data_IF_428113088524
#
_entry.id   IF_428113088524
#
_cell.length_a   1.000
_cell.length_b   1.000
_cell.length_c   1.000
_cell.angle_alpha   90.00
_cell.angle_beta   90.00
_cell.angle_gamma   90.00
#
_symmetry.space_group_name_H-M   'P 1'
#
loop_
_entity.id
_entity.type
_entity.pdbx_description
1 polymer ?
#
# COMPACT_ATOMS: atom_id res chain seq x y z
N UNK A 1 12.23 -37.94 -0.39
CA UNK A 1 13.15 -36.47 -0.83
C UNK A 1 12.19 -35.50 -0.10
N UNK A 2 10.78 -34.83 -0.79
CA UNK A 2 10.17 -33.69 -0.54
C UNK A 2 9.78 -34.08 0.94
N UNK A 3 9.29 -35.22 1.34
CA UNK A 3 8.93 -35.50 2.45
C UNK A 3 9.93 -34.76 3.70
N UNK A 4 11.04 -34.97 3.42
CA UNK A 4 12.26 -35.09 4.33
C UNK A 4 11.97 -33.36 4.35
N UNK A 5 12.39 -32.72 3.38
CA UNK A 5 12.70 -31.31 3.11
C UNK A 5 11.56 -30.93 4.24
N UNK A 6 10.16 -31.40 4.11
CA UNK A 6 8.85 -31.09 4.67
C UNK A 6 9.20 -30.79 6.16
N UNK A 7 9.74 -31.77 6.46
CA UNK A 7 9.65 -32.13 8.22
C UNK A 7 11.05 -30.94 8.42
N UNK A 8 11.90 -31.16 7.92
CA UNK A 8 12.83 -30.05 8.72
C UNK A 8 13.03 -28.68 8.19
N UNK A 9 11.78 -28.04 7.17
CA UNK A 9 11.03 -26.53 7.66
C UNK A 9 10.11 -26.86 8.68
N UNK A 10 9.09 -27.44 8.96
CA UNK A 10 8.35 -27.53 10.43
C UNK A 10 9.45 -27.22 11.41
N UNK A 11 10.60 -27.81 11.50
CA UNK A 11 11.23 -28.18 12.21
C UNK A 11 11.97 -26.54 12.79
N UNK A 12 12.25 -26.35 12.01
CA UNK A 12 12.99 -24.92 11.81
C UNK A 12 12.46 -23.34 11.53
N UNK A 13 10.60 -23.56 11.96
CA UNK A 13 10.26 -22.24 11.42
C UNK A 13 10.46 -21.19 13.32
N UNK A 14 10.78 -20.06 12.99
CA UNK A 14 10.76 -19.21 13.74
C UNK A 14 9.34 -18.92 14.47
N UNK A 15 9.48 -18.21 15.74
CA UNK A 15 8.31 -17.92 16.81
C UNK A 15 6.73 -17.39 15.99
N UNK A 16 7.22 -16.86 14.58
CA UNK A 16 6.10 -16.36 13.84
C UNK A 16 5.40 -17.38 12.76
N UNK A 17 5.66 -18.70 13.20
CA UNK A 17 5.45 -19.62 11.90
C UNK A 17 6.00 -19.50 10.52
N UNK A 18 7.57 -18.59 10.62
CA UNK A 18 7.95 -18.43 9.13
C UNK A 18 9.64 -19.12 9.60
N UNK A 19 10.04 -19.35 7.88
CA UNK A 19 10.71 -19.95 7.86
C UNK A 19 11.95 -18.88 7.44
N UNK A 20 13.65 -18.88 7.93
CA UNK A 20 14.69 -17.70 7.89
C UNK A 20 15.29 -18.02 6.80
N UNK A 21 15.82 -17.41 5.91
CA UNK A 21 16.44 -17.55 5.13
C UNK A 21 17.81 -18.16 5.14
N UNK A 22 18.44 -18.13 6.24
CA UNK A 22 19.45 -18.63 6.67
C UNK A 22 19.17 -20.39 7.37
N UNK A 23 18.12 -20.40 7.88
CA UNK A 23 17.15 -21.80 7.76
C UNK A 23 17.36 -22.58 6.37
N UNK A 24 17.14 -21.78 5.72
CA UNK A 24 16.55 -22.51 4.56
C UNK A 24 17.43 -23.22 3.54
N UNK A 25 18.57 -22.15 3.62
CA UNK A 25 19.80 -22.92 3.66
C UNK A 25 20.75 -23.82 3.99
N UNK A 26 20.44 -23.83 5.23
CA UNK A 26 21.12 -25.37 5.98
C UNK A 26 20.45 -26.31 5.71
N UNK A 27 19.16 -26.11 5.54
CA UNK A 27 18.09 -27.44 4.91
C UNK A 27 18.37 -27.69 3.98
N UNK A 28 19.20 -27.32 2.68
CA UNK A 28 19.35 -27.14 1.00
C UNK A 28 20.51 -28.20 1.12
N UNK A 29 21.67 -27.61 2.43
CA UNK A 29 22.88 -28.00 2.30
C UNK A 29 22.74 -29.69 3.55
N UNK A 30 21.99 -29.62 3.79
CA UNK A 30 21.68 -30.78 4.16
C UNK A 30 21.16 -32.00 3.40
N UNK A 31 20.21 -31.94 3.02
CA UNK A 31 19.43 -32.29 2.03
C UNK A 31 19.86 -32.33 0.35
N UNK A 32 20.86 -31.80 0.06
CA UNK A 32 21.60 -31.54 -0.93
C UNK A 32 20.93 -30.99 -2.15
N UNK A 33 19.50 -30.85 -1.79
CA UNK A 33 18.12 -29.82 -2.90
C UNK A 33 18.85 -28.98 -2.97
N UNK A 34 18.29 -28.34 -4.29
CA UNK A 34 18.76 -27.13 -5.14
C UNK A 34 17.69 -26.04 -3.87
N UNK A 35 18.54 -24.98 -3.52
CA UNK A 35 18.12 -23.73 -2.71
C UNK A 35 16.25 -23.52 -3.33
N UNK A 36 16.58 -23.32 -4.39
CA UNK A 36 14.83 -23.14 -5.18
C UNK A 36 14.31 -24.02 -4.98
N UNK A 37 14.03 -24.64 -4.75
CA UNK A 37 12.93 -26.20 -4.68
C UNK A 37 13.13 -26.06 -2.94
N UNK A 38 13.42 -26.08 -1.75
CA UNK A 38 13.41 -25.66 -0.90
C UNK A 38 12.52 -24.22 -0.48
N UNK A 39 12.71 -23.40 -1.23
CA UNK A 39 12.09 -22.14 -1.79
C UNK A 39 10.44 -22.52 -1.98
N UNK A 40 10.45 -23.31 -2.92
CA UNK A 40 9.16 -24.02 -3.75
C UNK A 40 8.01 -25.19 -2.49
N UNK A 41 9.33 -25.59 -1.88
CA UNK A 41 8.25 -27.17 -1.05
C UNK A 41 8.06 -25.68 0.17
N UNK A 42 8.62 -24.99 0.59
CA UNK A 42 8.24 -24.10 1.99
C UNK A 42 6.93 -23.42 1.75
N UNK A 43 6.69 -22.70 0.10
CA UNK A 43 5.46 -22.07 -0.67
C UNK A 43 4.51 -22.91 -0.98
N UNK A 44 4.07 -24.05 -0.87
CA UNK A 44 3.61 -25.32 -1.10
C UNK A 44 2.59 -25.71 -0.03
N UNK A 45 3.48 -25.97 1.03
CA UNK A 45 3.10 -25.96 2.52
C UNK A 45 2.95 -24.56 3.56
N UNK A 46 2.57 -23.56 2.28
CA UNK A 46 1.94 -22.27 2.94
C UNK A 46 2.67 -21.36 3.73
N UNK A 47 3.97 -21.85 3.75
CA UNK A 47 5.22 -21.04 5.04
C UNK A 47 5.82 -20.44 3.82
N UNK A 48 5.67 -18.94 5.10
CA UNK A 48 6.35 -17.81 4.06
C UNK A 48 8.00 -18.07 5.05
N UNK A 49 8.70 -17.46 3.52
CA UNK A 49 10.52 -16.98 4.03
C UNK A 49 10.37 -15.35 4.58
N UNK A 50 11.25 -15.57 5.72
CA UNK A 50 11.53 -14.28 6.82
C UNK A 50 13.10 -13.90 6.91
N UNK A 51 13.38 -12.53 7.05
CA UNK A 51 14.71 -12.78 7.68
C UNK A 51 15.42 -13.07 6.59
N UNK A 52 16.09 -12.72 5.34
CA UNK A 52 16.45 -12.33 4.30
C UNK A 52 18.35 -11.89 4.77
N UNK A 53 18.95 -13.13 4.69
CA UNK A 53 20.15 -12.71 5.12
C UNK A 53 20.66 -11.76 4.51
N UNK A 54 20.92 -11.45 3.15
CA UNK A 54 21.20 -10.56 2.77
C UNK A 54 20.42 -8.53 3.47
N UNK A 55 19.27 -8.67 3.81
CA UNK A 55 19.07 -7.56 4.51
C UNK A 55 17.92 -7.27 3.27
N UNK A 56 17.34 -7.92 2.49
CA UNK A 56 16.17 -7.27 1.52
C UNK A 56 14.57 -6.88 2.38
N UNK A 57 14.76 -8.33 3.19
CA UNK A 57 13.28 -7.71 4.05
C UNK A 57 13.55 -8.53 5.40
N UNK A 58 12.42 -8.23 6.23
CA UNK A 58 13.04 -9.00 7.54
C UNK A 58 13.58 -8.09 8.99
N UNK A 59 14.06 -8.50 9.63
CA UNK A 59 14.46 -7.36 11.26
C UNK A 59 15.74 -8.15 11.76
N UNK A 60 16.30 -8.88 10.99
CA UNK A 60 17.73 -9.06 10.89
C UNK A 60 19.03 -7.98 11.27
N UNK A 61 19.74 -7.90 12.94
CA UNK A 61 20.61 -7.05 13.31
C UNK A 61 21.48 -6.64 12.64
N UNK A 62 21.97 -4.97 12.42
CA UNK A 62 22.65 -4.54 11.62
C UNK A 62 23.34 -3.86 12.54
N UNK A 63 24.98 -4.03 12.20
CA UNK A 63 25.64 -3.06 12.42
C UNK A 63 26.53 -1.89 11.42
N UNK A 64 27.54 -1.31 11.70
CA UNK A 64 27.90 0.06 10.52
C UNK A 64 28.43 -0.65 9.43
N UNK A 65 28.16 -0.34 8.05
CA UNK A 65 28.75 -0.36 6.83
C UNK A 65 29.99 -0.33 6.72
N UNK A 66 31.24 -1.23 5.77
CA UNK A 66 32.06 -0.92 5.64
C UNK A 66 32.14 0.16 4.47
N UNK A 67 32.88 0.51 4.24
CA UNK A 67 33.59 1.26 2.84
C UNK A 67 34.56 0.21 1.53
N UNK A 68 35.42 -0.73 2.67
CA UNK A 68 36.27 -2.36 1.70
C UNK A 68 35.32 -3.21 1.28
N UNK A 69 33.79 -3.09 1.85
CA UNK A 69 32.68 -4.20 1.64
C UNK A 69 32.48 -3.75 0.59
N UNK A 70 31.72 -2.10 0.46
CA UNK A 70 31.17 -1.57 -0.86
C UNK A 70 32.17 -1.88 -2.38
N UNK A 71 33.63 -1.36 -2.06
CA UNK A 71 34.35 -1.67 -2.76
C UNK A 71 34.46 -3.26 -3.41
N UNK A 72 34.32 -4.19 -2.94
CA UNK A 72 34.14 -5.49 -3.12
C UNK A 72 32.82 -5.94 -3.94
N UNK A 73 31.57 -4.98 -3.51
CA UNK A 73 30.21 -5.08 -4.19
C UNK A 73 30.35 -4.62 -5.44
N UNK A 74 30.43 -3.12 -5.68
CA UNK A 74 30.53 -2.48 -7.08
C UNK A 74 30.84 -3.00 -8.61
N UNK A 75 31.85 -4.01 -8.35
CA UNK A 75 32.10 -4.88 -9.36
C UNK A 75 30.37 -5.51 -10.14
N UNK A 76 29.83 -6.03 -9.47
CA UNK A 76 28.05 -6.52 -9.30
C UNK A 76 27.43 -5.69 -9.01
N UNK A 77 27.24 -4.45 -9.36
CA UNK A 77 26.27 -3.36 -9.25
C UNK A 77 25.89 -3.37 -11.01
N UNK A 78 24.38 -3.38 -10.65
CA UNK A 78 24.05 -2.97 -12.24
C UNK A 78 23.58 -1.49 -11.76
N UNK A 79 23.22 -0.59 -13.02
CA UNK A 79 23.14 0.98 -13.18
C UNK A 79 22.13 1.40 -11.96
N UNK A 80 20.85 0.77 -12.07
CA UNK A 80 20.42 1.17 -10.76
C UNK A 80 20.73 1.03 -8.95
N UNK A 81 22.05 0.25 -8.79
CA UNK A 81 22.73 0.07 -7.60
C UNK A 81 21.74 -1.45 -7.17
N UNK A 82 21.89 -2.14 -7.88
CA UNK A 82 21.12 -3.72 -7.60
C UNK A 82 21.96 -4.66 -7.70
N UNK A 83 22.48 -5.81 -7.25
CA UNK A 83 23.26 -6.75 -6.69
C UNK A 83 22.37 -7.66 -6.81
N UNK A 84 22.53 -9.23 -7.87
CA UNK A 84 22.03 -10.59 -7.68
C UNK A 84 21.80 -11.50 -6.06
N UNK A 85 21.49 -12.04 -5.73
CA UNK A 85 21.56 -12.60 -4.71
C UNK A 85 22.67 -13.87 -4.26
N UNK A 86 23.00 -14.12 -5.99
CA UNK A 86 24.06 -15.64 -6.06
C UNK A 86 24.88 -14.72 -5.37
N UNK A 87 25.28 -13.46 -6.31
CA UNK A 87 26.94 -12.70 -6.09
C UNK A 87 27.05 -11.70 -4.87
N UNK A 88 26.12 -11.52 -4.15
CA UNK A 88 26.38 -11.08 -2.28
C UNK A 88 26.01 -11.73 -1.53
N UNK A 89 26.18 -12.93 -2.04
CA UNK A 89 25.87 -14.30 -1.37
C UNK A 89 27.66 -14.85 -1.28
N UNK A 90 28.11 -14.83 -2.63
CA UNK A 90 29.52 -15.44 -2.86
C UNK A 90 30.68 -13.94 -2.26
N UNK A 91 30.50 -12.90 -2.37
CA UNK A 91 31.24 -12.05 -1.68
C UNK A 91 30.95 -12.05 -0.12
N UNK A 92 29.86 -12.60 0.21
CA UNK A 92 29.75 -13.21 1.51
C UNK A 92 30.33 -14.12 2.54
N UNK A 93 31.47 -15.10 1.40
CA UNK A 93 31.91 -15.98 2.27
C UNK A 93 33.40 -14.98 2.52
N UNK A 94 33.85 -14.64 2.10
CA UNK A 94 34.85 -14.11 2.73
C UNK A 94 34.97 -12.55 3.75
N UNK A 95 33.52 -12.21 3.83
CA UNK A 95 33.21 -10.61 4.68
C UNK A 95 32.78 -11.38 6.08
N UNK A 96 31.40 -12.31 5.70
CA UNK A 96 30.69 -12.33 6.72
C UNK A 96 29.09 -11.88 5.64
N UNK A 97 27.96 -12.00 5.94
CA UNK A 97 26.41 -11.92 6.36
C UNK A 97 26.09 -10.72 7.05
N UNK A 98 26.49 -10.56 8.14
CA UNK A 98 25.79 -9.19 9.05
C UNK A 98 26.67 -8.40 8.26
N UNK A 99 27.87 -7.96 7.98
CA UNK A 99 28.67 -6.60 7.23
C UNK A 99 28.64 -6.44 5.83
N UNK A 100 27.49 -7.69 5.19
CA UNK A 100 27.24 -7.38 3.99
C UNK A 100 25.73 -6.76 3.87
N UNK A 101 24.95 -7.34 4.60
CA UNK A 101 23.76 -6.46 4.88
C UNK A 101 23.52 -5.24 5.32
N UNK A 102 24.58 -5.01 6.23
CA UNK A 102 24.66 -3.58 6.84
C UNK A 102 25.02 -2.68 5.87
N UNK A 103 26.02 -2.93 5.31
CA UNK A 103 27.01 -2.62 3.92
C UNK A 103 25.89 -1.90 2.61
N UNK A 104 24.66 -3.04 2.20
CA UNK A 104 23.58 -3.10 1.45
C UNK A 104 22.83 -1.95 1.84
N UNK A 105 22.13 -1.79 3.57
CA UNK A 105 21.18 -0.77 3.68
C UNK A 105 21.48 0.34 3.96
N UNK A 106 23.35 0.55 4.17
CA UNK A 106 23.63 2.07 4.66
C UNK A 106 24.00 2.71 3.30
N UNK A 107 24.03 1.81 2.43
CA UNK A 107 24.45 2.40 0.67
C UNK A 107 23.12 2.39 -0.17
N UNK A 108 22.07 2.05 0.29
CA UNK A 108 20.62 1.79 -0.39
C UNK A 108 20.75 1.18 -1.49
N UNK A 109 21.50 -0.44 -1.67
CA UNK A 109 21.60 -1.28 -2.53
C UNK A 109 20.57 -2.78 -2.27
N UNK A 110 19.91 -2.19 -3.39
CA UNK A 110 19.13 -3.71 -3.27
C UNK A 110 19.18 -4.64 -4.25
N UNK A 111 18.92 -6.11 -3.44
CA UNK A 111 19.21 -7.04 -3.94
C UNK A 111 18.06 -7.80 -4.89
N UNK A 112 17.90 -8.03 -6.13
CA UNK A 112 17.29 -8.90 -7.52
C UNK A 112 17.75 -10.29 -7.41
N UNK A 113 16.97 -11.23 -7.75
CA UNK A 113 16.77 -12.17 -8.18
C UNK A 113 17.18 -12.96 -6.68
N UNK A 114 16.05 -13.71 -5.51
CA UNK A 114 16.78 -14.30 -4.99
C UNK A 114 16.40 -15.87 -4.76
N UNK A 115 17.91 -16.28 -4.27
CA UNK A 115 17.65 -17.75 -4.37
C UNK A 115 16.75 -18.61 -3.87
N UNK A 116 16.06 -18.37 -3.12
CA UNK A 116 14.08 -18.59 -2.79
C UNK A 116 13.56 -19.00 -3.34
N UNK A 117 13.98 -17.95 -4.83
CA UNK A 117 12.65 -17.95 -5.65
C UNK A 117 11.50 -16.73 -4.84
N UNK A 118 11.41 -15.89 -3.58
CA UNK A 118 11.02 -15.28 -2.81
C UNK A 118 10.36 -14.00 -3.56
N UNK A 119 11.43 -13.36 -4.45
CA UNK A 119 11.30 -12.34 -5.49
C UNK A 119 12.22 -12.27 -6.85
N UNK A 120 11.80 -11.89 -7.88
CA UNK A 120 12.90 -11.28 -8.56
C UNK A 120 13.37 -10.27 -8.81
N UNK A 121 12.47 -9.01 -8.61
CA UNK A 121 12.88 -7.78 -8.07
C UNK A 121 11.79 -6.94 -7.88
N UNK A 122 12.51 -6.24 -6.62
CA UNK A 122 12.05 -5.42 -5.73
C UNK A 122 10.78 -4.29 -6.83
N UNK A 123 9.47 -4.82 -6.75
CA UNK A 123 8.55 -3.58 -7.32
C UNK A 123 8.25 -2.46 -6.75
N UNK A 124 8.78 -1.50 -7.35
CA UNK A 124 9.04 -0.27 -6.68
C UNK A 124 7.46 0.42 -6.08
N UNK A 125 7.46 0.93 -5.24
CA UNK A 125 6.61 1.78 -4.34
C UNK A 125 5.24 1.96 -5.62
N UNK A 126 3.82 0.89 -5.12
CA UNK A 126 3.07 1.09 -6.44
C UNK A 126 2.57 2.42 -5.88
N UNK A 127 3.00 3.30 -7.37
CA UNK A 127 2.15 4.77 -7.14
C UNK A 127 0.94 4.75 -7.58
N UNK A 128 -0.10 5.68 -6.62
CA UNK A 128 -1.30 5.61 -6.42
C UNK A 128 -1.32 7.39 -6.89
N UNK A 129 -2.23 7.69 -8.06
CA UNK A 129 -2.90 8.95 -7.74
C UNK A 129 -3.66 9.26 -7.28
N UNK A 130 -3.97 10.54 -6.63
CA UNK A 130 -4.82 11.00 -5.36
C UNK A 130 -4.73 12.22 -6.61
N UNK A 131 -6.16 12.78 -6.66
CA UNK A 131 -6.54 13.95 -7.36
C UNK A 131 -7.67 14.37 -6.89
N UNK A 132 -7.86 16.02 -6.41
CA UNK A 132 -8.87 16.82 -5.70
C UNK A 132 -9.15 17.20 -6.78
N UNK A 133 -10.73 17.83 -7.16
CA UNK A 133 -11.08 18.75 -8.30
C UNK A 133 -12.15 19.16 -8.11
N UNK A 134 -12.15 20.75 -8.21
CA UNK A 134 -13.23 21.52 -7.66
C UNK A 134 -13.39 22.42 -9.05
N UNK A 135 -14.49 23.08 -8.76
CA UNK A 135 -14.83 24.21 -9.49
C UNK A 135 -15.27 25.43 -9.12
N UNK A 136 -14.13 26.72 -9.66
CA UNK A 136 -14.97 27.85 -8.90
C UNK A 136 -15.54 28.99 -9.56
N UNK A 137 -16.33 29.96 -9.70
CA UNK A 137 -16.46 30.89 -10.55
C UNK A 137 -15.48 31.97 -10.45
N UNK A 138 -16.10 32.87 -11.09
CA UNK A 138 -15.25 34.03 -11.52
C UNK A 138 -14.81 34.65 -10.28
N UNK A 139 -15.53 35.22 -9.10
CA UNK A 139 -15.24 35.41 -7.95
C UNK A 139 -14.36 34.71 -6.71
N UNK A 140 -14.14 33.20 -7.33
CA UNK A 140 -13.47 32.65 -6.33
C UNK A 140 -14.43 31.91 -5.57
N UNK A 141 -15.67 32.06 -5.93
CA UNK A 141 -16.53 30.96 -5.02
C UNK A 141 -16.66 29.62 -5.32
N UNK A 142 -16.30 28.66 -4.69
CA UNK A 142 -16.38 27.39 -4.73
C UNK A 142 -18.09 26.86 -5.21
N UNK A 143 -17.90 26.37 -6.28
CA UNK A 143 -19.18 26.01 -6.57
C UNK A 143 -19.79 24.45 -6.43
N UNK A 144 -18.76 23.84 -6.90
CA UNK A 144 -18.38 22.13 -7.09
C UNK A 144 -17.30 21.95 -6.45
N UNK A 145 -17.48 20.31 -6.08
CA UNK A 145 -16.04 19.63 -5.05
C UNK A 145 -17.25 18.50 -4.41
N UNK A 146 -16.10 17.70 -3.27
CA UNK A 146 -16.42 16.93 -2.60
C UNK A 146 -17.56 16.79 -1.54
N UNK A 147 -17.17 18.23 -1.11
CA UNK A 147 -17.83 18.52 0.40
C UNK A 147 -19.32 18.99 -0.28
N UNK A 148 -19.32 19.82 -1.49
CA UNK A 148 -20.75 20.47 -1.98
C UNK A 148 -21.78 19.60 -2.57
N UNK A 149 -21.15 18.17 -2.97
CA UNK A 149 -21.48 17.20 -3.77
C UNK A 149 -21.92 15.99 -2.82
N UNK A 150 -21.24 16.24 -2.00
CA UNK A 150 -21.40 15.09 -0.71
C UNK A 150 -22.75 15.48 -0.03
N UNK A 151 -23.19 16.86 0.16
CA UNK A 151 -24.33 17.45 0.98
C UNK A 151 -25.41 17.64 -0.15
N UNK A 152 -25.35 17.14 -1.49
CA UNK A 152 -26.87 17.08 -2.17
C UNK A 152 -27.20 15.44 -2.38
N UNK A 153 -25.97 14.80 -2.20
CA UNK A 153 -25.87 12.98 -2.63
C UNK A 153 -26.60 12.26 -0.48
N UNK A 154 -26.17 13.50 0.24
CA UNK A 154 -26.76 12.69 1.29
C UNK A 154 -27.84 13.01 1.76
N UNK A 155 -28.60 14.41 1.38
CA UNK A 155 -29.81 14.73 1.14
C UNK A 155 -30.66 14.15 0.19
N UNK A 156 -30.23 13.62 -0.72
CA UNK A 156 -31.47 12.62 -1.67
C UNK A 156 -31.65 11.16 -1.30
N UNK A 157 -30.67 10.68 -0.25
CA UNK A 157 -30.40 9.66 0.66
C UNK A 157 -31.64 9.53 1.66
N UNK A 158 -31.79 10.77 2.60
CA UNK A 158 -32.16 10.60 4.08
C UNK A 158 -33.33 11.85 4.03
N UNK A 159 -33.37 12.22 2.87
CA UNK A 159 -34.77 13.28 2.41
C UNK A 159 -34.76 14.51 3.52
N UNK A 160 -33.62 15.18 4.13
CA UNK A 160 -33.16 15.79 5.27
C UNK A 160 -32.16 16.65 4.88
N UNK A 161 -31.90 18.06 5.50
CA UNK A 161 -30.62 18.74 5.22
C UNK A 161 -30.11 18.74 7.13
N UNK A 162 -31.24 18.26 7.80
CA UNK A 162 -30.31 18.39 8.83
C UNK A 162 -30.19 16.54 9.71
N UNK A 163 -30.40 15.84 8.89
CA UNK A 163 -29.96 14.55 9.32
C UNK A 163 -29.03 14.75 8.37
N UNK A 164 -28.84 14.98 7.00
CA UNK A 164 -27.18 15.29 6.18
C UNK A 164 -26.14 15.98 7.13
N UNK A 165 -26.87 16.99 7.71
CA UNK A 165 -25.91 18.19 8.49
C UNK A 165 -24.97 16.92 9.51
N UNK A 166 -25.46 16.62 10.11
CA UNK A 166 -25.49 15.29 11.24
C UNK A 166 -24.39 13.91 10.62
N UNK A 167 -24.61 13.44 9.68
CA UNK A 167 -24.15 12.44 8.76
C UNK A 167 -22.62 12.82 8.50
N UNK A 168 -23.16 13.74 7.90
CA UNK A 168 -21.95 14.72 7.36
C UNK A 168 -20.85 14.94 8.16
N UNK A 169 -20.97 15.40 9.33
CA UNK A 169 -20.24 15.67 10.82
C UNK A 169 -20.53 17.13 10.73
N UNK A 170 -21.17 18.03 10.19
CA UNK A 170 -20.92 19.15 10.32
C UNK A 170 -22.44 20.05 10.67
N UNK A 171 -22.09 21.47 11.13
CA UNK A 171 -23.43 22.15 11.82
C UNK A 171 -24.56 22.35 10.13
N UNK A 172 -25.88 22.49 10.97
CA UNK A 172 -26.69 22.41 9.69
C UNK A 172 -26.23 23.55 9.15
N UNK A 173 -25.89 24.92 9.64
CA UNK A 173 -25.66 26.59 8.85
C UNK A 173 -24.87 25.88 7.54
N UNK A 174 -23.96 25.41 8.12
CA UNK A 174 -22.84 25.19 7.14
C UNK A 174 -23.33 24.16 5.31
N UNK A 175 -24.29 23.14 6.21
CA UNK A 175 -24.79 22.46 5.01
C UNK A 175 -25.89 23.29 4.11
N UNK A 176 -26.68 24.15 5.11
CA UNK A 176 -27.68 25.38 4.45
C UNK A 176 -26.39 25.80 3.48
N UNK A 177 -25.59 26.41 3.60
CA UNK A 177 -24.18 27.45 3.41
C UNK A 177 -24.69 26.62 2.17
N UNK A 178 -23.66 25.43 1.92
CA UNK A 178 -23.51 25.18 0.82
C UNK A 178 -24.52 24.18 -0.19
N UNK A 179 -25.77 24.06 0.34
CA UNK A 179 -27.14 24.35 -0.56
C UNK A 179 -26.86 25.68 -1.59
N UNK A 180 -27.18 26.34 -0.31
CA UNK A 180 -27.33 28.44 -0.66
C UNK A 180 -26.55 29.10 -1.81
N UNK A 181 -24.77 28.36 -1.72
CA UNK A 181 -24.23 28.53 -2.75
C UNK A 181 -24.28 27.99 -3.81
N UNK A 182 -24.72 27.02 -3.61
CA UNK A 182 -24.91 25.81 -5.45
C UNK A 182 -26.13 26.45 -6.22
N UNK A 183 -27.15 26.47 -5.42
CA UNK A 183 -28.31 27.62 -6.02
C UNK A 183 -28.30 28.79 -6.72
N UNK A 184 -27.42 29.70 -5.50
CA UNK A 184 -27.08 31.33 -6.53
C UNK A 184 -26.26 30.85 -7.44
N UNK A 185 -24.72 30.18 -7.87
CA UNK A 185 -24.32 29.91 -8.85
C UNK A 185 -25.27 29.06 -9.63
N UNK A 186 -25.98 28.45 -10.04
CA UNK A 186 -26.88 27.64 -10.47
C UNK A 186 -27.88 28.32 -11.33
N UNK A 187 -28.30 29.44 -10.33
CA UNK A 187 -29.57 30.41 -10.43
C UNK A 187 -31.09 29.79 -10.69
N UNK A 188 -30.68 28.78 -9.56
CA UNK A 188 -31.73 27.44 -10.01
C UNK A 188 -32.00 27.18 -8.66
N UNK A 189 -33.42 26.41 -8.29
CA UNK A 189 -33.49 26.13 -6.81
C UNK A 189 -33.10 23.89 -7.52
N UNK A 190 -32.04 23.54 -6.28
CA UNK A 190 -32.30 22.58 -6.19
C UNK A 190 -32.87 21.14 -5.30
N UNK A 191 -33.79 22.14 -4.64
CA UNK A 191 -34.45 21.23 -3.41
C UNK A 191 -35.63 21.50 -3.84
N UNK A 192 -36.51 20.48 -3.44
CA UNK A 192 -37.92 21.01 -3.14
C UNK A 192 -38.40 20.55 -1.33
N UNK A 193 -38.71 21.78 -0.31
CA UNK A 193 -39.09 21.55 0.87
C UNK A 193 -40.45 21.63 0.88
N UNK A 194 -41.02 20.54 1.87
CA UNK A 194 -42.25 20.43 1.86
C UNK A 194 -42.78 20.84 3.59
N UNK A 195 -43.22 21.68 3.88
CA UNK A 195 -43.51 21.91 5.83
C UNK A 195 -44.15 20.83 5.87
N UNK A 196 -44.35 20.68 7.39
CA UNK A 196 -45.38 20.15 7.72
C UNK A 196 -44.59 18.82 8.64
N UNK A 197 -46.07 17.96 9.09
CA UNK A 197 -45.32 16.43 10.09
C UNK A 197 -46.32 15.23 9.33
N UNK A 198 -45.82 14.67 8.20
CA UNK A 198 -46.65 14.06 7.47
C UNK A 198 -45.38 12.98 6.67
N UNK A 199 -45.57 11.61 6.09
CA UNK A 199 -44.69 10.99 5.72
C UNK A 199 -44.16 11.28 3.85
N UNK A 200 -44.62 12.95 4.04
CA UNK A 200 -43.88 13.48 2.71
C UNK A 200 -43.35 14.56 2.93
N UNK A 201 -43.03 15.01 4.25
CA UNK A 201 -42.41 16.29 4.85
C UNK A 201 -40.80 15.96 5.17
N UNK A 202 -40.55 17.02 4.56
CA UNK A 202 -38.51 16.69 3.72
C UNK A 202 -38.17 17.62 2.73
N UNK A 203 -37.09 17.65 2.53
CA UNK A 203 -36.19 17.67 1.66
C UNK A 203 -35.99 17.00 0.29
N UNK A 204 -36.67 17.14 -0.66
CA UNK A 204 -35.85 16.07 -2.04
C UNK A 204 -35.35 17.47 -3.43
N UNK A 205 -34.52 16.47 -3.40
CA UNK A 205 -33.70 16.77 -4.87
C UNK A 205 -34.95 17.01 -6.07
N UNK A 206 -34.64 17.72 -6.72
CA UNK A 206 -34.96 18.17 -8.15
C UNK A 206 -34.46 17.60 -9.10
N UNK A 207 -34.68 17.09 -10.48
CA UNK A 207 -34.13 16.10 -11.51
C UNK A 207 -33.15 16.93 -12.02
N UNK A 208 -32.64 18.58 -11.87
CA UNK A 208 -31.45 19.36 -11.87
C UNK A 208 -30.38 19.00 -10.83
N UNK A 209 -30.68 18.89 -9.63
CA UNK A 209 -29.88 18.49 -8.75
C UNK A 209 -28.93 16.97 -9.30
N UNK A 210 -30.07 16.02 -9.49
CA UNK A 210 -29.16 14.68 -10.13
C UNK A 210 -28.23 14.92 -11.03
N UNK A 211 -28.81 15.31 -12.42
CA UNK A 211 -27.85 15.49 -13.30
C UNK A 211 -26.86 16.27 -12.84
N UNK A 212 -26.37 17.48 -11.93
CA UNK A 212 -25.42 17.89 -11.59
C UNK A 212 -24.33 16.32 -10.70
N UNK A 213 -25.33 16.36 -9.94
CA UNK A 213 -24.59 15.15 -9.38
C UNK A 213 -23.90 14.16 -10.18
N UNK A 214 -24.48 13.90 -11.15
CA UNK A 214 -23.87 12.94 -12.13
C UNK A 214 -22.83 13.01 -13.59
N UNK A 215 -23.10 14.79 -13.47
CA UNK A 215 -21.64 15.38 -14.10
C UNK A 215 -20.35 15.34 -13.49
N UNK A 216 -20.59 15.42 -12.10
CA UNK A 216 -19.27 15.79 -11.07
C UNK A 216 -18.44 14.06 -10.60
N UNK A 217 -19.31 13.19 -11.23
CA UNK A 217 -18.38 11.40 -10.87
C UNK A 217 -17.92 11.28 -12.08
#
# INVERSE_FOLDING_TARGET
>A
MSKEVENLINDLLNSNGRLDCGSAFKISAKTKTPIEEVGKIASNIGVKIDNCELGQFGKLDCESGSVEVLAKLEPFLDEKRRIFCADGRDVAKGVGLKKIRSTLKDYKIDVKYCKLGCFKEKKGKKMVVKTKTWIENAEGELIFGKGKTEVLEVIAQVGSISKAAEILGMNYKKCWNHLQILQKNMKEDLVNTKQGGGDNAGTTLNERAYELINAYK
#
